data_IF_381399266598
#
_entry.id   IF_381399266598
#
_cell.length_a   1.000
_cell.length_b   1.000
_cell.length_c   1.000
_cell.angle_alpha   90.00
_cell.angle_beta   90.00
_cell.angle_gamma   90.00
#
_symmetry.space_group_name_H-M   'P 1'
#
loop_
_entity.id
_entity.type
_entity.pdbx_description
1 polymer ?
#
# COMPACT_ATOMS: atom_id res chain seq x y z
N UNK A 1 -9.19 18.58 6.61
CA UNK A 1 -9.39 17.85 5.60
C UNK A 1 -8.21 17.11 4.58
N UNK A 2 -7.02 16.80 5.51
CA UNK A 2 -6.27 15.89 4.84
C UNK A 2 -6.29 14.33 5.29
N UNK A 3 -7.34 13.64 5.72
CA UNK A 3 -7.66 12.28 6.23
C UNK A 3 -7.85 11.58 5.08
N UNK A 4 -7.33 11.12 4.43
CA UNK A 4 -8.17 10.20 3.04
C UNK A 4 -8.79 8.92 3.80
N UNK A 5 -8.87 8.60 4.42
CA UNK A 5 -10.12 7.62 4.83
C UNK A 5 -11.76 8.61 4.94
N UNK A 6 -11.33 9.77 5.23
CA UNK A 6 -12.98 10.29 5.90
C UNK A 6 -13.21 10.69 4.45
N UNK A 7 -12.30 11.71 3.94
CA UNK A 7 -12.50 12.63 2.69
C UNK A 7 -11.69 12.08 1.39
N UNK A 8 -12.89 11.92 0.28
CA UNK A 8 -12.42 11.19 -1.21
C UNK A 8 -11.17 12.22 -1.94
N UNK A 9 -11.19 11.63 -2.58
CA UNK A 9 -9.90 12.50 -3.39
C UNK A 9 -8.80 12.97 -3.06
N UNK A 10 -7.28 14.01 -3.60
CA UNK A 10 -6.52 14.10 -2.99
C UNK A 10 -6.89 15.20 -1.86
N UNK A 11 -6.26 15.27 -0.87
CA UNK A 11 -5.91 16.62 -0.10
C UNK A 11 -5.37 17.14 -0.45
N UNK A 12 -5.74 19.08 -0.06
CA UNK A 12 -5.52 20.50 -0.43
C UNK A 12 -4.71 20.73 -0.79
N UNK A 13 -3.43 20.08 -0.20
CA UNK A 13 -2.12 19.92 -0.40
C UNK A 13 -0.69 18.90 -0.15
N UNK A 14 -0.38 19.00 -0.86
CA UNK A 14 0.96 17.72 -0.44
C UNK A 14 1.50 17.71 0.62
N UNK A 15 1.96 16.43 1.12
CA UNK A 15 2.08 16.44 2.82
C UNK A 15 4.08 16.13 2.56
N UNK A 16 4.42 15.83 1.58
CA UNK A 16 6.11 16.21 1.29
C UNK A 16 6.64 16.84 0.32
N UNK A 17 7.72 17.21 0.05
CA UNK A 17 8.95 17.29 -0.95
C UNK A 17 8.54 15.99 -2.12
N UNK A 18 8.55 15.89 -3.41
CA UNK A 18 8.68 14.43 -3.68
C UNK A 18 9.82 14.37 -4.68
N UNK A 19 10.41 13.44 -4.69
CA UNK A 19 11.96 13.01 -5.24
C UNK A 19 11.52 13.03 -6.91
N UNK A 20 12.05 13.01 -7.78
CA UNK A 20 12.24 12.71 -9.25
C UNK A 20 11.78 12.06 -9.57
N UNK A 21 12.12 10.59 -8.80
CA UNK A 21 10.91 9.03 -9.46
C UNK A 21 9.43 9.50 -9.11
N UNK A 22 9.08 9.93 -8.11
CA UNK A 22 7.98 10.20 -7.43
C UNK A 22 7.14 11.02 -8.37
N UNK A 23 7.52 11.84 -9.06
CA UNK A 23 7.25 12.98 -10.07
C UNK A 23 6.94 11.99 -11.22
N UNK A 24 7.92 11.46 -11.72
CA UNK A 24 7.96 10.55 -13.14
C UNK A 24 7.02 8.98 -12.91
N UNK A 25 6.49 8.70 -11.83
CA UNK A 25 5.56 7.62 -11.81
C UNK A 25 4.12 8.27 -11.79
N UNK A 26 4.07 9.53 -11.21
CA UNK A 26 2.74 10.36 -11.30
C UNK A 26 2.74 10.55 -12.81
N UNK A 27 3.42 10.92 -13.81
CA UNK A 27 3.41 11.27 -15.16
C UNK A 27 3.07 9.90 -16.06
N UNK A 28 3.20 8.99 -15.56
CA UNK A 28 3.86 7.77 -16.26
C UNK A 28 3.76 6.36 -15.27
N UNK A 29 2.16 6.48 -15.23
CA UNK A 29 1.49 4.94 -14.02
C UNK A 29 1.44 3.93 -14.88
N UNK A 30 1.86 2.71 -13.89
CA UNK A 30 1.96 1.42 -14.64
C UNK A 30 0.23 1.26 -15.44
N UNK A 31 0.42 0.65 -16.71
CA UNK A 31 -1.14 0.48 -16.66
C UNK A 31 -1.74 -1.08 -15.90
N UNK A 32 -2.21 -1.11 -14.42
CA UNK A 32 -3.14 -2.06 -14.14
C UNK A 32 -3.98 -2.11 -13.36
N UNK A 33 -4.92 -2.48 -13.17
CA UNK A 33 -6.06 -2.65 -12.26
C UNK A 33 -5.89 -2.77 -10.67
N UNK A 34 -4.87 -2.53 -10.73
CA UNK A 34 -4.51 -2.79 -8.45
C UNK A 34 -4.81 -1.63 -8.29
N UNK A 35 -6.34 -2.08 -7.16
CA UNK A 35 -6.62 -1.34 -6.06
C UNK A 35 -6.09 -1.56 -4.63
N UNK A 36 -5.46 -2.44 -4.28
CA UNK A 36 -4.64 -2.89 -3.34
C UNK A 36 -3.84 -3.19 -2.84
N UNK A 37 -2.52 -2.44 -2.46
CA UNK A 37 -1.55 -2.95 -1.69
C UNK A 37 -1.09 -3.30 -0.40
N UNK A 38 -0.29 -4.41 -0.31
CA UNK A 38 0.42 -4.87 1.38
C UNK A 38 1.33 -5.04 1.47
N UNK A 39 2.62 -4.42 2.48
CA UNK A 39 3.81 -4.67 2.45
C UNK A 39 3.95 -6.28 2.92
N UNK A 40 5.12 -6.51 2.19
CA UNK A 40 5.89 -8.22 2.37
C UNK A 40 6.69 -7.83 3.55
N UNK A 41 7.14 -6.78 4.39
CA UNK A 41 7.68 -6.82 5.38
C UNK A 41 9.12 -7.05 5.11
N UNK A 42 9.62 -7.26 4.08
CA UNK A 42 11.03 -6.99 3.13
C UNK A 42 11.93 -6.21 2.44
N UNK A 43 10.70 -5.21 2.56
CA UNK A 43 10.87 -4.10 1.43
C UNK A 43 9.94 -3.87 0.29
N UNK A 44 9.80 -5.21 -0.29
CA UNK A 44 8.50 -5.44 -1.26
C UNK A 44 7.11 -5.17 -0.80
N UNK A 45 6.07 -4.93 -2.41
CA UNK A 45 4.63 -4.97 -1.70
C UNK A 45 3.96 -6.53 -2.78
N UNK A 46 2.71 -6.77 -2.16
CA UNK A 46 2.02 -7.42 -3.33
C UNK A 46 0.87 -6.44 -3.30
N UNK A 47 0.44 -6.45 -4.82
CA UNK A 47 -0.81 -6.08 -5.32
C UNK A 47 -2.19 -6.79 -5.65
N UNK A 48 -3.28 -6.25 -5.29
CA UNK A 48 -4.37 -6.91 -5.53
C UNK A 48 -5.61 -6.17 -6.41
N UNK A 49 -6.36 -6.69 -7.45
CA UNK A 49 -7.49 -5.97 -7.88
C UNK A 49 -8.36 -6.03 -6.81
N UNK A 50 -8.95 -6.86 -6.06
CA UNK A 50 -10.01 -7.25 -5.33
C UNK A 50 -9.98 -7.57 -4.31
N UNK A 51 -10.98 -6.84 -3.31
CA UNK A 51 -10.45 -6.95 -1.99
C UNK A 51 -10.42 -8.13 -0.97
N UNK A 52 -11.26 -9.18 -1.61
CA UNK A 52 -10.53 -10.42 -1.31
C UNK A 52 -9.69 -10.84 -1.41
N UNK A 53 -9.00 -11.05 -2.06
CA UNK A 53 -7.01 -11.01 -2.57
C UNK A 53 -6.51 -10.54 -1.59
N UNK A 54 -6.87 -8.96 -1.28
CA UNK A 54 -6.03 -8.13 -0.61
C UNK A 54 -6.54 -8.85 1.00
N UNK A 55 -7.27 -9.12 1.62
CA UNK A 55 -7.56 -9.18 2.79
C UNK A 55 -7.08 -10.77 2.85
N UNK A 56 -6.71 -11.73 2.00
CA UNK A 56 -5.98 -12.75 2.48
C UNK A 56 -4.39 -12.77 2.03
N UNK A 57 -3.74 -11.51 1.32
CA UNK A 57 -2.58 -10.96 1.59
C UNK A 57 -2.03 -10.62 2.69
N UNK A 58 -3.29 -9.76 3.37
CA UNK A 58 -3.00 -9.08 4.76
C UNK A 58 -3.12 -10.13 5.95
N UNK A 59 -3.81 -11.20 5.95
CA UNK A 59 -3.64 -12.24 6.40
C UNK A 59 -2.52 -13.25 6.66
N UNK A 60 -1.52 -13.04 5.30
CA UNK A 60 -0.35 -13.79 5.09
C UNK A 60 0.71 -12.74 5.42
N UNK A 61 0.80 -12.47 4.59
CA UNK A 61 2.01 -11.35 5.27
C UNK A 61 1.70 -10.08 6.39
N UNK A 62 0.72 -9.81 7.32
CA UNK A 62 1.22 -9.49 8.35
C UNK A 62 0.28 -9.80 9.38
N UNK A 63 -0.72 -10.44 9.78
CA UNK A 63 -0.69 -11.30 10.86
C UNK A 63 -0.19 -12.49 10.88
N UNK A 64 -0.12 -13.54 10.45
CA UNK A 64 0.41 -14.63 10.44
C UNK A 64 1.90 -14.50 10.35
N UNK A 65 2.76 -13.18 9.89
CA UNK A 65 3.74 -13.00 9.90
C UNK A 65 3.91 -12.59 10.89
N UNK A 66 3.93 -11.40 11.86
CA UNK A 66 3.71 -11.19 13.27
C UNK A 66 3.60 -12.22 14.51
N UNK A 67 2.66 -12.84 14.19
CA UNK A 67 2.05 -14.27 15.12
C UNK A 67 3.46 -14.90 14.80
N UNK A 68 3.86 -15.60 13.63
CA UNK A 68 4.90 -16.39 13.91
C UNK A 68 6.13 -15.96 14.47
N UNK A 69 6.77 -14.62 14.26
CA UNK A 69 8.07 -13.78 14.44
C UNK A 69 7.67 -13.76 16.37
N UNK A 70 6.53 -13.14 16.74
CA UNK A 70 6.43 -13.46 18.29
C UNK A 70 6.61 -14.46 18.83
N UNK A 71 6.41 -15.94 18.58
CA UNK A 71 6.77 -16.94 18.74
C UNK A 71 7.78 -17.74 18.57
N UNK A 72 8.52 -17.08 17.71
CA UNK A 72 10.02 -17.53 17.43
C UNK A 72 11.20 -16.88 18.36
N UNK A 73 10.59 -16.44 19.72
CA UNK A 73 11.39 -15.55 20.90
C UNK A 73 10.75 -16.89 22.16
#
# INVERSE_FOLDING_TARGET
PYNTYVYGGLPPGPIANPGEASLFAVFHPARTDYLYFVSRNDGTHVFASHYSEHLENVRHYQVRYWHRKRHKK
#
